data_IF_764594284394
#
_entry.id   IF_764594284394
#
_cell.length_a   1.000
_cell.length_b   1.000
_cell.length_c   1.000
_cell.angle_alpha   90.00
_cell.angle_beta   90.00
_cell.angle_gamma   90.00
#
_symmetry.space_group_name_H-M   'P 1'
#
loop_
_entity.id
_entity.type
_entity.pdbx_description
1 polymer ?
#
# COMPACT_ATOMS: atom_id res chain seq x y z
N UNK A 1 -23.03 15.64 -5.59
CA UNK A 1 -23.25 14.93 -7.45
C UNK A 1 -23.21 14.08 -5.94
N UNK A 2 -24.31 13.09 -6.19
CA UNK A 2 -24.61 11.78 -6.10
C UNK A 2 -23.99 10.90 -7.04
N UNK A 3 -22.37 10.26 -6.88
CA UNK A 3 -22.63 9.26 -7.76
C UNK A 3 -23.14 7.91 -7.61
N UNK A 4 -23.60 7.40 -8.48
CA UNK A 4 -24.28 5.91 -9.09
C UNK A 4 -22.84 5.00 -8.34
N UNK A 5 -23.71 4.40 -6.89
CA UNK A 5 -23.09 3.43 -6.07
C UNK A 5 -22.32 2.46 -7.06
N UNK A 6 -22.75 2.04 -8.40
CA UNK A 6 -22.08 1.27 -9.00
C UNK A 6 -20.35 1.77 -9.68
N UNK A 7 -20.60 3.08 -9.86
CA UNK A 7 -19.07 3.62 -10.62
C UNK A 7 -18.39 3.98 -9.37
N UNK A 8 -18.70 4.30 -8.03
CA UNK A 8 -17.84 4.92 -6.86
C UNK A 8 -17.13 3.06 -6.79
N UNK A 9 -18.23 1.86 -6.92
CA UNK A 9 -17.64 0.45 -6.83
C UNK A 9 -16.43 0.33 -7.72
N UNK A 10 -16.82 0.73 -9.24
CA UNK A 10 -15.65 0.05 -10.16
C UNK A 10 -14.15 0.77 -10.15
N UNK A 11 -14.91 2.26 -9.53
CA UNK A 11 -13.08 2.95 -9.41
C UNK A 11 -12.51 3.17 -8.27
N UNK A 12 -13.41 1.96 -7.16
CA UNK A 12 -12.40 1.22 -6.56
C UNK A 12 -12.35 0.34 -6.54
N UNK A 13 -11.97 -1.00 -7.27
CA UNK A 13 -11.81 -1.81 -7.55
C UNK A 13 -10.76 -1.74 -8.91
N UNK A 14 -10.46 -0.79 -9.55
CA UNK A 14 -9.47 -0.31 -10.11
C UNK A 14 -8.52 0.54 -9.40
N UNK A 15 -8.72 1.17 -8.13
CA UNK A 15 -7.38 2.10 -7.56
C UNK A 15 -6.82 0.52 -6.93
N UNK A 16 -7.66 -0.81 -6.64
CA UNK A 16 -6.99 -1.53 -5.69
C UNK A 16 -6.37 -2.24 -6.46
N UNK A 17 -6.64 -2.14 -8.04
CA UNK A 17 -5.39 -3.05 -9.14
C UNK A 17 -4.10 -2.12 -9.30
N UNK A 18 -4.82 -0.95 -9.27
CA UNK A 18 -3.53 0.22 -9.00
C UNK A 18 -2.79 0.03 -7.66
N UNK A 19 -3.54 0.22 -6.59
CA UNK A 19 -2.43 -0.58 -5.12
C UNK A 19 -1.71 -1.18 -5.25
N UNK A 20 -2.49 -2.87 -5.47
CA UNK A 20 -1.38 -3.97 -5.63
C UNK A 20 -0.69 -3.95 -6.38
N UNK A 21 -0.52 -3.15 -7.84
CA UNK A 21 0.43 -3.20 -8.69
C UNK A 21 1.78 -2.54 -8.39
N UNK A 22 1.32 -1.36 -7.83
CA UNK A 22 2.41 0.04 -6.96
C UNK A 22 2.97 -0.69 -6.05
N UNK A 23 2.70 -1.47 -5.07
CA UNK A 23 3.15 -1.63 -3.72
C UNK A 23 3.79 -3.21 -3.71
N UNK A 24 3.53 -4.01 -5.11
CA UNK A 24 4.11 -5.40 -5.28
C UNK A 24 5.13 -5.36 -5.97
N UNK A 25 5.00 -4.88 -7.17
CA UNK A 25 5.81 -4.17 -8.59
C UNK A 25 5.84 -3.24 -8.69
N UNK A 26 6.47 -2.37 -7.90
CA UNK A 26 6.22 -1.00 -7.99
C UNK A 26 5.96 -0.52 -9.60
N UNK A 27 5.06 -0.91 -10.15
CA UNK A 27 4.57 -0.19 -11.64
C UNK A 27 5.26 -0.78 -12.43
N UNK A 28 6.24 -1.86 -12.07
CA UNK A 28 6.89 -2.89 -13.23
C UNK A 28 5.83 -3.12 -14.37
N UNK A 29 5.99 -2.81 -15.38
CA UNK A 29 5.72 -3.11 -16.56
C UNK A 29 6.20 -4.72 -17.35
N UNK A 30 7.73 -4.43 -17.58
CA UNK A 30 8.31 -6.11 -17.89
C UNK A 30 8.44 -6.86 -16.71
N UNK A 31 7.74 -8.16 -17.35
CA UNK A 31 7.76 -9.34 -16.38
C UNK A 31 9.43 -10.04 -16.22
N UNK A 32 10.03 -9.65 -17.07
CA UNK A 32 11.72 -10.02 -16.74
C UNK A 32 12.52 -9.25 -15.64
N UNK A 33 11.71 -8.04 -15.57
CA UNK A 33 12.11 -7.39 -14.22
C UNK A 33 11.66 -7.77 -13.03
N UNK A 34 10.32 -8.69 -12.94
CA UNK A 34 9.81 -9.29 -11.84
C UNK A 34 10.32 -10.30 -11.81
N UNK A 35 11.23 -10.16 -10.31
CA UNK A 35 12.36 -11.12 -10.34
C UNK A 35 11.41 -12.29 -8.90
N UNK A 36 10.63 -13.16 -9.19
CA UNK A 36 9.81 -13.71 -8.38
C UNK A 36 11.03 -14.80 -7.47
N UNK A 37 11.26 -15.08 -6.27
CA UNK A 37 12.09 -15.65 -5.24
C UNK A 37 13.53 -15.98 -5.46
N UNK A 38 13.97 -14.35 -5.88
CA UNK A 38 15.01 -14.42 -6.07
C UNK A 38 16.07 -13.43 -5.53
N UNK A 39 14.91 -12.05 -4.92
CA UNK A 39 15.49 -11.41 -3.27
C UNK A 39 15.53 -11.72 -2.34
N UNK A 40 16.67 -11.92 -1.56
CA UNK A 40 16.39 -11.97 0.17
C UNK A 40 15.13 -12.08 0.76
N UNK A 41 14.57 -13.20 1.50
CA UNK A 41 13.52 -12.99 2.23
C UNK A 41 13.86 -12.51 3.62
N UNK A 42 14.21 -11.07 3.62
CA UNK A 42 14.25 -10.27 4.81
C UNK A 42 13.25 -9.76 5.74
N UNK A 43 13.53 -9.15 6.69
CA UNK A 43 11.95 -8.19 7.26
C UNK A 43 12.73 -7.13 8.30
N UNK A 44 12.40 -5.99 7.66
CA UNK A 44 13.13 -5.00 8.09
C UNK A 44 11.89 -4.80 9.39
N UNK A 45 12.62 -4.92 10.25
CA UNK A 45 11.90 -4.68 11.77
C UNK A 45 12.28 -2.98 12.52
N UNK A 46 13.06 -2.24 11.80
CA UNK A 46 13.75 -1.28 12.68
C UNK A 46 13.28 0.12 12.07
N UNK A 47 12.03 0.74 12.50
CA UNK A 47 10.93 1.42 11.92
C UNK A 47 12.03 2.99 10.91
N UNK A 48 12.41 3.16 9.73
CA UNK A 48 12.63 4.03 9.39
C UNK A 48 14.53 3.85 9.30
N UNK A 49 14.80 2.77 9.73
CA UNK A 49 16.03 2.19 9.56
C UNK A 49 17.25 2.22 8.67
N UNK A 50 15.83 2.21 6.91
CA UNK A 50 17.02 1.65 5.74
C UNK A 50 16.34 3.07 4.91
N UNK A 51 17.11 3.62 4.77
CA UNK A 51 17.50 4.63 3.19
C UNK A 51 17.75 3.78 2.22
N UNK A 52 16.99 3.52 1.50
CA UNK A 52 17.02 2.99 -0.23
C UNK A 52 17.29 4.20 -1.29
N UNK A 53 18.46 5.61 -1.46
CA UNK A 53 19.42 6.06 -1.06
C UNK A 53 19.74 7.30 -0.35
N UNK A 54 20.49 7.68 0.51
CA UNK A 54 21.30 8.79 0.57
C UNK A 54 21.42 9.96 -0.30
N UNK A 55 20.98 10.84 -0.32
CA UNK A 55 21.77 12.14 -1.26
C UNK A 55 21.09 12.32 -2.51
N UNK A 56 19.76 11.55 -2.83
CA UNK A 56 19.40 12.48 -4.40
C UNK A 56 17.60 11.78 -4.24
N UNK A 57 16.95 11.65 -3.30
CA UNK A 57 15.41 11.35 -3.29
C UNK A 57 14.58 9.88 -3.89
N UNK A 58 14.87 8.92 -3.37
CA UNK A 58 14.27 7.93 -3.20
C UNK A 58 13.57 7.45 -1.76
N UNK A 59 14.12 7.52 -0.87
CA UNK A 59 13.02 7.27 0.49
C UNK A 59 12.05 7.94 0.66
N UNK A 60 12.60 9.41 0.54
CA UNK A 60 11.25 10.16 0.89
C UNK A 60 9.66 9.98 -0.28
N UNK A 61 10.51 9.15 -1.44
CA UNK A 61 9.49 9.31 -2.72
C UNK A 61 9.22 7.39 -1.76
N UNK A 62 9.29 6.87 -1.66
CA UNK A 62 8.55 5.67 -1.83
C UNK A 62 7.98 5.18 -0.76
N UNK A 63 8.67 6.33 0.63
CA UNK A 63 7.36 6.34 1.61
C UNK A 63 6.41 7.89 1.68
N UNK A 64 6.25 8.95 1.20
CA UNK A 64 5.25 9.36 0.20
C UNK A 64 4.37 8.91 -0.64
N UNK A 65 4.56 7.72 -1.15
CA UNK A 65 4.04 7.07 -2.20
C UNK A 65 3.19 5.90 -1.11
N UNK A 66 3.91 4.88 -0.65
CA UNK A 66 2.70 4.24 1.15
C UNK A 66 1.97 5.35 1.15
N UNK A 67 2.17 6.31 2.20
CA UNK A 67 1.78 7.33 2.93
C UNK A 67 0.33 7.52 1.78
N UNK A 68 0.25 8.19 0.78
CA UNK A 68 -0.60 9.38 -0.13
C UNK A 68 -1.44 7.64 -0.82
N UNK A 69 -0.46 6.13 -1.00
CA UNK A 69 -1.22 5.66 -1.73
C UNK A 69 -2.68 5.11 -1.31
N UNK A 70 -2.40 4.93 0.33
CA UNK A 70 -3.68 4.46 0.95
C UNK A 70 -4.64 5.65 1.51
N UNK A 71 -4.45 6.85 1.43
CA UNK A 71 -5.65 7.87 1.62
C UNK A 71 -6.75 7.47 0.87
N UNK A 72 -6.67 7.31 -0.43
CA UNK A 72 -8.20 6.37 -1.24
C UNK A 72 -8.63 5.60 -0.89
N UNK A 73 -7.99 4.37 0.14
CA UNK A 73 -8.63 3.43 1.25
C UNK A 73 -9.82 4.33 1.92
N UNK A 74 -8.85 4.75 2.71
CA UNK A 74 -9.86 5.42 3.89
C UNK A 74 -11.05 6.45 3.44
N UNK A 75 -10.93 7.43 2.68
CA UNK A 75 -11.95 8.22 1.60
C UNK A 75 -13.12 7.13 0.81
N UNK A 76 -12.86 6.03 0.11
CA UNK A 76 -13.40 5.30 -0.96
C UNK A 76 -14.06 4.52 0.27
N UNK A 77 -13.87 3.66 1.00
CA UNK A 77 -14.30 2.59 1.38
C UNK A 77 -15.33 2.56 2.58
N UNK A 78 -16.09 3.65 3.25
CA UNK A 78 -17.13 4.18 3.66
C UNK A 78 -18.07 4.70 2.84
N UNK A 79 -17.53 5.54 1.71
CA UNK A 79 -18.37 5.62 0.63
C UNK A 79 -18.96 3.99 -0.38
N UNK A 80 -18.77 3.13 -0.08
CA UNK A 80 -19.38 2.33 -0.58
C UNK A 80 -19.99 0.67 0.48
N UNK A 81 -19.63 0.95 1.69
CA UNK A 81 -20.01 0.45 2.69
C UNK A 81 -20.31 1.46 3.65
N UNK A 82 -21.89 2.01 4.21
CA UNK A 82 -22.26 2.93 4.90
C UNK A 82 -22.06 2.64 6.42
N UNK A 83 -21.50 3.11 7.61
CA UNK A 83 -22.03 2.30 8.94
C UNK A 83 -20.93 2.06 9.49
N UNK A 84 -19.37 1.96 9.13
CA UNK A 84 -17.96 1.84 9.27
C UNK A 84 -17.47 2.65 10.37
N UNK A 85 -16.83 2.08 11.42
CA UNK A 85 -16.15 3.02 11.60
C UNK A 85 -14.88 2.90 11.67
N UNK A 86 -14.56 4.48 11.87
CA UNK A 86 -13.08 4.82 11.65
C UNK A 86 -11.71 3.76 12.25
N UNK A 87 -12.01 3.24 13.24
CA UNK A 87 -11.42 2.00 13.48
C UNK A 87 -11.61 0.65 12.70
N UNK A 88 -13.04 0.37 12.19
CA UNK A 88 -13.09 -0.99 11.05
C UNK A 88 -12.12 -0.22 9.79
N UNK A 89 -11.89 1.13 9.46
CA UNK A 89 -11.39 1.15 8.30
C UNK A 89 -9.60 1.40 8.14
N UNK A 90 -9.29 2.00 9.32
CA UNK A 90 -7.99 1.96 9.87
C UNK A 90 -7.33 0.26 9.86
N UNK A 91 -8.31 -0.36 10.41
CA UNK A 91 -7.72 -2.06 10.81
C UNK A 91 -7.78 -2.53 9.47
N UNK A 92 -8.81 -2.39 8.21
CA UNK A 92 -9.01 -2.70 7.07
C UNK A 92 -7.93 -2.52 6.18
N UNK A 93 -7.42 -1.16 6.36
CA UNK A 93 -5.83 -0.67 5.77
C UNK A 93 -4.57 -1.48 6.29
N UNK A 94 -4.77 -1.59 7.71
CA UNK A 94 -3.79 -2.47 8.25
C UNK A 94 -3.44 -3.64 7.47
N UNK A 95 -4.88 -4.23 7.77
CA UNK A 95 -4.53 -5.85 7.02
C UNK A 95 -4.18 -6.05 5.69
N UNK A 96 -4.75 -5.15 4.64
CA UNK A 96 -4.20 -5.31 3.51
C UNK A 96 -2.86 -4.89 3.10
N UNK A 97 -2.38 -3.67 3.92
CA UNK A 97 -0.96 -3.87 3.67
C UNK A 97 -0.18 -4.50 4.53
N UNK A 98 -0.42 -5.16 5.81
CA UNK A 98 0.21 -6.66 6.08
C UNK A 98 -0.01 -7.32 5.14
N UNK A 99 -1.27 -8.07 4.49
CA UNK A 99 -0.52 -8.90 3.48
C UNK A 99 -0.25 -8.70 2.57
N UNK A 100 0.10 -7.11 1.80
CA UNK A 100 1.32 -6.84 0.88
C UNK A 100 2.96 -7.03 1.34
N UNK A 101 3.48 -6.91 2.27
CA UNK A 101 4.50 -7.50 3.53
C UNK A 101 4.23 -8.65 3.25
N UNK A 102 3.33 -9.29 3.47
CA UNK A 102 3.55 -11.00 3.77
C UNK A 102 3.47 -11.68 2.12
N UNK A 103 3.26 -10.97 1.10
CA UNK A 103 3.34 -11.52 -0.31
C UNK A 103 4.56 -11.16 -0.63
N UNK A 104 4.89 -10.05 -0.61
CA UNK A 104 7.06 -9.75 -0.79
C UNK A 104 7.67 -10.27 -0.30
N UNK A 105 7.59 -10.61 1.41
CA UNK A 105 8.51 -12.22 1.76
C UNK A 105 8.02 -13.25 1.20
N UNK A 106 6.89 -13.57 0.52
CA UNK A 106 6.64 -15.31 0.16
C UNK A 106 7.02 -15.34 -1.27
N UNK A 107 6.90 -14.54 -2.00
CA UNK A 107 7.13 -14.49 -3.38
C UNK A 107 8.28 -13.73 -3.45
N UNK A 108 8.88 -13.22 -2.45
CA UNK A 108 10.99 -13.14 -2.21
C UNK A 108 10.72 -11.76 -3.79
N UNK A 109 9.94 -11.29 -4.08
CA UNK A 109 10.03 -9.79 -4.84
C UNK A 109 10.19 -8.72 -4.10
N UNK A 110 10.63 -8.22 -2.98
CA UNK A 110 11.38 -7.49 -2.37
C UNK A 110 11.38 -7.55 -0.54
N UNK A 111 11.78 -6.07 0.00
CA UNK A 111 12.05 -6.33 1.26
C UNK A 111 10.55 -6.10 1.96
N UNK A 112 10.54 -6.76 3.15
CA UNK A 112 9.22 -6.67 4.06
C UNK A 112 9.33 -5.86 4.72
N UNK A 113 8.82 -4.43 4.73
CA UNK A 113 8.88 -3.28 6.10
C UNK A 113 8.32 -2.88 7.03
N UNK A 114 8.21 -2.65 8.34
CA UNK A 114 7.36 -2.14 9.15
C UNK A 114 7.23 -0.84 8.86
N UNK A 115 8.04 -0.03 8.25
CA UNK A 115 7.90 1.24 7.81
C UNK A 115 6.87 1.52 6.70
N UNK A 116 6.71 0.51 6.15
CA UNK A 116 5.45 0.40 4.76
C UNK A 116 4.42 -0.07 5.28
N UNK A 117 4.12 -0.70 6.81
CA UNK A 117 3.28 -1.25 6.77
C UNK A 117 2.25 0.20 7.89
N UNK A 118 3.61 0.81 8.44
CA UNK A 118 3.29 2.19 9.53
C UNK A 118 2.81 3.00 8.61
N UNK A 119 3.45 3.12 7.35
CA UNK A 119 2.89 4.73 6.43
C UNK A 119 1.37 4.61 5.78
N UNK A 120 1.65 3.03 5.26
CA UNK A 120 0.04 2.81 4.78
C UNK A 120 -0.97 2.73 5.88
N UNK A 121 -0.53 2.49 6.92
CA UNK A 121 -1.92 2.64 8.04
C UNK A 121 -2.13 3.94 8.15
N UNK A 122 -0.88 4.82 8.44
CA UNK A 122 -1.21 6.28 8.67
C UNK A 122 -2.04 6.74 7.58
N UNK A 123 -1.47 6.41 6.24
CA UNK A 123 -2.48 7.04 4.99
C UNK A 123 -3.99 6.76 5.06
N UNK A 124 -4.35 6.03 5.81
CA UNK A 124 -5.76 5.42 6.12
C UNK A 124 -6.26 6.44 6.94
N UNK A 125 -5.49 6.85 8.18
CA UNK A 125 -5.90 7.77 9.13
C UNK A 125 -6.09 9.40 8.42
N UNK A 126 -5.59 9.67 8.01
CA UNK A 126 -5.24 11.19 7.05
C UNK A 126 -6.61 11.21 6.35
N UNK A 127 -7.67 10.57 5.86
CA UNK A 127 -8.51 10.37 5.55
C UNK A 127 -9.91 11.16 6.43
N UNK A 128 -9.15 11.26 7.54
CA UNK A 128 -10.28 11.88 9.05
C UNK A 128 -9.68 13.15 9.42
#
# INVERSE_FOLDING_TARGET
MLESKKTTRYVFYVYLMLLTWGILFKFETNPEFIAFFLAPRYINWIPFSEPLIVDGKIVFAEMLFNLISFIPLGVCFPLIKTNLSSLRIVGTGFLISLLFECLQYILAIGITDITDLTLNTLGVCEAY
#
